data_IF_848407341575
#
_entry.id   IF_848407341575
#
_cell.length_a   1.000
_cell.length_b   1.000
_cell.length_c   1.000
_cell.angle_alpha   90.00
_cell.angle_beta   90.00
_cell.angle_gamma   90.00
#
_symmetry.space_group_name_H-M   'P 1'
#
loop_
_entity.id
_entity.type
_entity.pdbx_description
1 polymer ?
#
# COMPACT_ATOMS: atom_id res chain seq x y z
N UNK A 1 15.82 8.43 -0.46
CA UNK A 1 15.04 7.47 -0.96
C UNK A 1 13.83 7.19 -0.47
N UNK A 2 12.46 6.63 -0.96
CA UNK A 2 11.10 6.57 -0.22
C UNK A 2 11.45 5.84 1.03
N UNK A 3 10.54 6.41 1.62
CA UNK A 3 10.53 5.43 3.42
C UNK A 3 9.08 6.29 4.24
N UNK A 4 8.74 5.09 4.89
CA UNK A 4 7.50 5.71 6.08
C UNK A 4 7.84 5.77 7.22
N UNK A 5 7.13 7.36 7.33
CA UNK A 5 7.38 8.28 9.00
C UNK A 5 6.41 7.79 9.66
N UNK A 6 5.26 7.37 9.59
CA UNK A 6 4.40 7.43 10.01
C UNK A 6 3.58 6.27 9.77
N UNK A 7 2.93 5.38 10.89
CA UNK A 7 2.10 3.84 11.41
C UNK A 7 1.42 3.70 12.47
N UNK A 8 0.27 4.24 12.10
CA UNK A 8 -0.59 4.40 13.70
C UNK A 8 -1.40 3.04 13.79
N UNK A 9 -1.63 2.49 15.09
CA UNK A 9 -1.89 1.26 15.43
C UNK A 9 -3.95 1.79 15.32
N UNK A 10 -4.49 0.95 14.77
CA UNK A 10 -5.96 0.56 14.12
C UNK A 10 -6.72 1.49 15.27
N UNK A 11 -7.75 2.45 14.63
CA UNK A 11 -8.65 2.72 15.62
C UNK A 11 -9.48 2.04 16.16
N UNK A 12 -10.08 0.81 15.93
CA UNK A 12 -11.08 -0.91 16.57
C UNK A 12 -10.15 -2.02 16.52
N UNK A 13 -9.98 -2.37 17.69
CA UNK A 13 -9.49 -3.08 18.14
C UNK A 13 -9.87 -4.32 17.64
N UNK A 14 -9.15 -5.60 17.74
CA UNK A 14 -9.36 -6.77 17.37
C UNK A 14 -11.20 -7.66 17.95
N UNK A 15 -10.92 -7.35 19.50
CA UNK A 15 -12.56 -7.44 19.91
C UNK A 15 -13.54 -6.78 19.35
N UNK A 16 -13.66 -5.80 18.80
CA UNK A 16 -14.74 -4.90 17.65
C UNK A 16 -14.98 -6.05 16.62
N UNK A 17 -13.92 -6.47 15.85
CA UNK A 17 -14.07 -7.00 14.89
C UNK A 17 -14.95 -8.37 15.03
N UNK A 18 -13.92 -9.37 16.22
CA UNK A 18 -14.60 -10.74 16.58
C UNK A 18 -16.36 -10.35 16.84
N UNK A 19 -16.34 -9.17 17.62
CA UNK A 19 -17.60 -8.94 18.22
C UNK A 19 -18.81 -8.59 16.84
N UNK A 20 -18.33 -7.75 15.89
CA UNK A 20 -19.16 -7.68 14.27
C UNK A 20 -19.15 -8.80 13.53
N UNK A 21 -18.33 -10.14 13.57
CA UNK A 21 -18.73 -11.06 13.42
C UNK A 21 -19.57 -12.06 13.87
N UNK A 22 -19.39 -12.00 15.32
CA UNK A 22 -20.41 -13.17 16.11
C UNK A 22 -21.93 -12.43 16.45
N UNK A 23 -22.19 -10.71 16.17
CA UNK A 23 -23.40 -10.38 15.67
C UNK A 23 -23.85 -11.15 14.08
N UNK A 24 -23.54 -11.12 13.35
CA UNK A 24 -24.07 -11.96 12.02
C UNK A 24 -24.17 -13.08 12.01
N UNK A 25 -23.91 -13.67 13.69
CA UNK A 25 -24.65 -15.05 14.13
C UNK A 25 -25.52 -15.24 15.27
N UNK A 26 -25.74 -14.35 15.32
CA UNK A 26 -26.52 -14.19 16.80
C UNK A 26 -26.06 -14.47 18.07
N UNK A 27 -24.62 -14.43 18.58
CA UNK A 27 -23.71 -14.74 19.06
C UNK A 27 -23.41 -13.59 20.15
N UNK A 28 -23.54 -13.61 21.84
CA UNK A 28 -22.89 -12.82 22.65
C UNK A 28 -21.79 -12.44 22.28
N UNK A 29 -21.52 -10.84 22.17
CA UNK A 29 -20.15 -10.52 22.46
C UNK A 29 -19.26 -10.87 23.46
N UNK A 30 -17.72 -10.84 23.10
CA UNK A 30 -16.78 -11.05 24.15
C UNK A 30 -16.29 -9.99 24.53
N UNK A 31 -15.04 -9.71 25.93
CA UNK A 31 -14.74 -8.90 26.27
C UNK A 31 -13.01 -9.27 26.03
N UNK A 32 -12.64 -10.32 25.51
CA UNK A 32 -11.05 -10.40 26.20
C UNK A 32 -10.46 -10.33 24.56
N UNK A 33 -9.09 -10.69 24.31
CA UNK A 33 -8.45 -10.46 22.89
C UNK A 33 -8.63 -12.10 22.35
N UNK A 34 -9.18 -12.06 21.57
CA UNK A 34 -8.99 -13.32 20.44
C UNK A 34 -7.80 -13.75 20.15
N UNK A 35 -7.69 -15.24 19.84
CA UNK A 35 -6.16 -15.46 19.70
C UNK A 35 -5.65 -15.37 18.52
N UNK A 36 -4.48 -15.71 18.42
CA UNK A 36 -3.85 -15.12 16.96
C UNK A 36 -4.41 -16.55 15.65
N UNK A 37 -4.48 -17.35 16.39
CA UNK A 37 -5.21 -18.50 15.69
C UNK A 37 -6.16 -17.79 14.88
N UNK A 38 -7.36 -17.36 15.84
CA UNK A 38 -8.43 -17.09 15.23
C UNK A 38 -8.26 -15.71 14.44
N UNK A 39 -7.61 -14.91 15.10
CA UNK A 39 -6.77 -13.42 13.81
C UNK A 39 -6.48 -13.99 12.54
N UNK A 40 -5.69 -14.86 12.51
CA UNK A 40 -5.37 -15.43 11.20
C UNK A 40 -6.23 -15.97 9.90
N UNK A 41 -7.47 -16.97 10.68
CA UNK A 41 -8.01 -17.97 10.13
C UNK A 41 -9.43 -16.43 9.66
N UNK A 42 -9.76 -15.08 10.20
CA UNK A 42 -10.53 -14.34 10.00
C UNK A 42 -9.95 -14.17 8.68
N UNK A 43 -8.18 -13.64 8.86
CA UNK A 43 -8.09 -12.68 7.76
C UNK A 43 -7.68 -13.73 6.53
N UNK A 44 -7.32 -14.73 6.66
CA UNK A 44 -7.43 -15.72 5.41
C UNK A 44 -8.91 -15.88 4.98
N UNK A 45 -9.90 -16.06 5.46
CA UNK A 45 -10.85 -16.15 5.16
C UNK A 45 -11.77 -14.47 4.39
N UNK A 46 -11.04 -13.41 4.58
CA UNK A 46 -11.32 -12.43 4.23
C UNK A 46 -12.61 -11.85 4.77
N UNK A 47 -13.29 -12.43 5.78
CA UNK A 47 -14.19 -11.58 6.50
C UNK A 47 -14.69 -10.46 6.92
N UNK A 48 -15.83 -9.69 5.95
CA UNK A 48 -16.19 -8.54 6.07
C UNK A 48 -15.79 -7.62 6.96
N UNK A 49 -15.55 -7.97 8.78
CA UNK A 49 -15.40 -7.36 9.70
C UNK A 49 -13.91 -7.23 10.15
N UNK A 50 -13.22 -7.29 9.33
CA UNK A 50 -11.80 -6.76 9.03
C UNK A 50 -11.56 -5.53 8.81
N UNK A 51 -12.58 -5.28 8.00
CA UNK A 51 -12.60 -3.53 7.34
C UNK A 51 -12.80 -2.40 8.45
N UNK A 52 -13.19 -3.27 9.53
CA UNK A 52 -12.88 -2.64 10.84
C UNK A 52 -11.56 -1.80 11.30
N UNK A 53 -10.33 -2.90 11.15
CA UNK A 53 -9.22 -2.17 11.26
C UNK A 53 -8.45 -1.11 10.05
N UNK A 54 -8.36 -0.31 10.66
CA UNK A 54 -7.99 0.86 9.70
C UNK A 54 -6.79 1.71 10.03
N UNK A 55 -5.74 1.49 9.53
CA UNK A 55 -4.36 1.84 9.58
C UNK A 55 -4.33 3.45 8.92
N UNK A 56 -3.76 4.47 9.35
CA UNK A 56 -3.08 5.72 8.99
C UNK A 56 -1.51 5.62 9.19
N UNK A 57 -1.06 6.25 7.55
CA UNK A 57 0.37 6.03 7.27
C UNK A 57 0.55 6.92 6.17
N UNK A 58 2.06 7.68 6.69
CA UNK A 58 2.65 8.10 5.56
C UNK A 58 3.91 7.77 4.48
N UNK A 59 4.04 7.89 3.49
CA UNK A 59 4.79 7.60 2.31
C UNK A 59 5.72 8.99 2.29
N UNK A 60 6.96 9.48 2.44
CA UNK A 60 7.31 10.38 1.85
C UNK A 60 8.59 10.08 0.67
N UNK A 61 8.70 11.36 0.24
CA UNK A 61 10.19 10.72 -1.16
C UNK A 61 9.78 9.78 -1.84
N UNK A 62 8.59 9.71 -2.76
CA UNK A 62 8.30 8.38 -3.62
C UNK A 62 8.16 9.37 -4.94
N UNK A 63 8.75 8.80 -6.09
CA UNK A 63 8.38 8.98 -7.26
C UNK A 63 6.86 9.61 -7.80
N UNK A 64 6.61 10.62 -8.51
CA UNK A 64 4.94 10.50 -8.75
C UNK A 64 4.40 9.76 -9.46
N UNK A 65 4.52 8.96 -10.12
CA UNK A 65 4.37 8.09 -10.59
C UNK A 65 4.00 6.60 -9.47
N UNK A 66 4.48 6.57 -8.59
CA UNK A 66 4.60 5.52 -7.54
C UNK A 66 3.04 5.91 -6.89
N UNK A 67 2.60 7.54 -6.52
CA UNK A 67 1.45 8.07 -5.67
C UNK A 67 0.65 7.32 -7.30
N UNK A 68 0.50 7.61 -8.56
CA UNK A 68 -0.27 7.86 -8.92
C UNK A 68 -0.55 5.75 -9.37
N UNK A 69 0.19 5.06 -9.21
CA UNK A 69 0.04 3.43 -8.62
C UNK A 69 -0.93 2.73 -7.86
N UNK A 70 -0.52 3.94 -6.50
CA UNK A 70 -1.42 3.55 -5.79
C UNK A 70 -2.85 4.25 -5.50
N UNK A 71 -3.07 5.13 -5.71
CA UNK A 71 -4.25 6.28 -6.20
C UNK A 71 -5.49 5.44 -6.51
N UNK A 72 -4.91 4.43 -7.47
CA UNK A 72 -5.91 3.68 -8.28
C UNK A 72 -6.47 2.10 -7.37
N UNK A 73 -6.28 2.66 -6.03
CA UNK A 73 -6.85 1.08 -5.28
C UNK A 73 -7.52 2.23 -4.25
N UNK A 74 -8.91 1.94 -4.86
CA UNK A 74 -10.02 3.14 -4.12
C UNK A 74 -10.94 2.10 -3.42
N UNK A 75 -10.77 0.85 -3.20
CA UNK A 75 -11.52 -0.06 -1.81
C UNK A 75 -10.93 -0.19 -0.50
N UNK A 76 -11.51 0.88 0.36
CA UNK A 76 -11.03 0.79 2.18
C UNK A 76 -9.66 1.21 2.08
N UNK A 77 -9.46 1.85 1.21
CA UNK A 77 -8.20 3.20 1.13
C UNK A 77 -8.57 4.54 0.70
N UNK A 78 -8.15 5.86 1.78
CA UNK A 78 -8.48 6.75 1.00
C UNK A 78 -6.75 7.39 1.43
N UNK A 79 -6.73 8.34 0.46
CA UNK A 79 -5.66 8.77 0.17
C UNK A 79 -5.42 10.53 -0.29
N UNK A 80 -4.10 11.13 1.03
CA UNK A 80 -4.26 12.35 0.14
C UNK A 80 -2.53 12.61 -0.02
N UNK A 81 -2.40 13.08 -1.60
CA UNK A 81 -1.36 13.12 -2.17
C UNK A 81 -1.03 14.68 -1.97
N UNK A 82 0.52 14.92 -2.07
CA UNK A 82 0.81 16.51 -1.61
C UNK A 82 0.31 16.91 -2.68
N UNK A 83 -0.08 18.57 -2.62
CA UNK A 83 -0.08 18.86 -3.86
C UNK A 83 1.53 19.78 -4.65
N UNK A 84 1.48 19.36 -5.74
CA UNK A 84 2.46 19.78 -6.63
C UNK A 84 2.10 21.38 -7.14
N UNK A 85 1.17 22.13 -6.59
CA UNK A 85 0.63 23.35 -6.92
C UNK A 85 2.24 24.29 -6.37
N UNK A 86 2.72 25.48 -7.35
CA UNK A 86 3.07 26.22 -6.58
C UNK A 86 2.89 27.56 -6.01
N UNK A 87 2.12 27.67 -6.37
CA UNK A 87 0.59 29.10 -5.65
C UNK A 87 0.60 28.23 -4.05
N UNK A 88 0.64 27.05 -3.67
CA UNK A 88 0.61 26.50 -2.18
C UNK A 88 1.95 26.24 -2.19
N UNK A 89 2.66 25.38 -2.58
CA UNK A 89 4.25 24.80 -2.54
C UNK A 89 4.97 25.37 -3.12
N UNK A 90 5.55 26.82 -2.82
CA UNK A 90 6.52 27.40 -3.74
C UNK A 90 8.00 27.00 -3.32
N UNK A 91 8.37 26.30 -2.05
CA UNK A 91 9.82 26.03 -1.50
C UNK A 91 9.77 24.48 -2.35
N UNK A 92 9.12 24.21 -2.80
CA UNK A 92 9.36 22.81 -3.85
C UNK A 92 10.67 22.71 -5.12
N UNK A 93 11.65 22.99 -4.50
CA UNK A 93 13.05 22.76 -5.35
C UNK A 93 12.78 21.83 -6.11
N UNK A 94 12.39 21.72 -7.30
CA UNK A 94 12.93 20.87 -8.87
C UNK A 94 13.43 21.25 -9.49
N UNK A 95 13.72 19.99 -10.27
CA UNK A 95 14.79 20.04 -11.38
C UNK A 95 13.79 20.33 -12.42
N UNK A 96 12.35 20.85 -12.86
CA UNK A 96 11.53 20.98 -13.78
C UNK A 96 12.03 22.71 -13.80
N UNK A 97 12.10 23.36 -12.56
CA UNK A 97 12.79 24.98 -12.68
C UNK A 97 13.66 24.91 -13.69
N UNK A 98 14.85 24.55 -13.94
CA UNK A 98 15.88 24.70 -14.15
C UNK A 98 15.89 23.90 -15.86
N UNK A 99 15.40 23.13 -16.13
CA UNK A 99 14.73 22.64 -17.30
C UNK A 99 13.89 23.74 -18.09
N UNK A 100 13.08 24.14 -17.26
CA UNK A 100 12.35 25.40 -18.38
C UNK A 100 13.10 26.55 -18.07
N UNK A 101 13.83 26.99 -17.27
CA UNK A 101 15.29 28.14 -17.65
C UNK A 101 15.83 27.46 -19.28
N UNK A 102 16.48 26.24 -19.12
CA UNK A 102 16.77 25.99 -20.33
C UNK A 102 15.77 26.23 -21.63
N UNK A 103 14.82 25.19 -21.15
CA UNK A 103 13.62 25.71 -22.64
C UNK A 103 13.35 27.15 -23.06
N UNK A 104 13.24 28.20 -21.86
CA UNK A 104 12.69 29.81 -21.97
C UNK A 104 14.31 30.32 -22.83
N UNK A 105 15.58 29.65 -22.82
CA UNK A 105 16.30 30.94 -23.41
C UNK A 105 16.57 29.97 -25.07
N UNK A 106 15.97 28.89 -25.26
CA UNK A 106 16.26 27.98 -26.86
C UNK A 106 14.26 28.57 -26.99
N UNK A 107 13.75 29.58 -26.62
CA UNK A 107 12.98 29.57 -27.31
C UNK A 107 11.67 28.09 -27.72
N UNK A 108 11.77 27.27 -26.81
CA UNK A 108 11.17 26.32 -26.73
C UNK A 108 10.14 26.30 -25.92
N UNK A 109 10.11 27.26 -25.52
CA UNK A 109 8.43 27.20 -24.54
C UNK A 109 7.24 26.75 -25.76
N UNK A 110 5.77 26.52 -25.32
CA UNK A 110 4.80 27.09 -25.63
C UNK A 110 4.14 28.55 -25.09
N UNK A 111 3.13 28.99 -26.38
CA UNK A 111 2.46 30.25 -26.14
C UNK A 111 1.52 29.57 -24.72
N UNK A 112 1.65 30.30 -24.00
CA UNK A 112 0.48 30.24 -22.71
C UNK A 112 1.07 29.21 -21.65
N UNK A 113 1.82 28.37 -21.89
CA UNK A 113 3.05 27.88 -20.88
C UNK A 113 2.34 27.80 -19.58
N UNK A 114 2.49 26.94 -18.48
CA UNK A 114 2.71 27.00 -16.95
C UNK A 114 3.47 25.78 -17.14
N UNK A 115 4.16 26.31 -15.79
CA UNK A 115 5.22 25.42 -15.24
C UNK A 115 5.31 24.21 -14.98
N UNK A 116 4.03 23.95 -14.40
CA UNK A 116 3.10 22.55 -14.49
C UNK A 116 3.04 21.71 -15.28
N UNK A 117 3.07 22.29 -16.68
CA UNK A 117 3.76 21.87 -18.23
C UNK A 117 4.18 20.95 -18.46
N UNK A 118 5.87 21.37 -17.64
CA UNK A 118 6.63 20.96 -17.97
C UNK A 118 7.10 19.61 -16.64
N UNK A 119 6.09 19.37 -15.71
CA UNK A 119 6.76 18.92 -14.72
C UNK A 119 6.75 17.36 -15.19
N UNK A 120 8.05 16.60 -14.39
CA UNK A 120 8.49 15.76 -14.73
C UNK A 120 7.88 14.48 -13.67
N UNK A 121 7.31 13.21 -14.28
CA UNK A 121 6.81 12.42 -13.55
C UNK A 121 7.92 11.31 -12.45
N UNK A 122 9.30 12.29 -12.64
CA UNK A 122 10.01 11.62 -11.85
C UNK A 122 10.40 12.49 -10.80
N UNK A 123 9.61 13.56 -10.61
CA UNK A 123 9.50 14.23 -9.30
C UNK A 123 8.82 13.55 -7.98
N UNK A 124 9.60 14.11 -7.17
CA UNK A 124 9.28 13.22 -5.97
C UNK A 124 7.78 13.83 -4.88
N UNK A 125 7.43 13.42 -4.35
CA UNK A 125 5.91 13.38 -3.99
C UNK A 125 5.95 12.69 -2.34
N UNK A 126 4.81 13.03 -1.47
CA UNK A 126 4.35 12.53 -0.05
C UNK A 126 2.93 12.20 -0.63
N UNK A 127 2.59 11.34 -0.21
CA UNK A 127 1.47 10.93 0.56
C UNK A 127 0.89 10.25 1.96
N UNK A 128 0.10 10.68 2.09
CA UNK A 128 -0.74 10.02 3.24
C UNK A 128 -1.90 8.99 2.88
N UNK A 129 -1.90 8.15 3.68
CA UNK A 129 -3.01 7.10 3.20
C UNK A 129 -3.79 6.53 4.54
N UNK A 130 -4.71 6.23 4.76
CA UNK A 130 -5.80 5.29 5.44
C UNK A 130 -6.35 4.57 4.79
N UNK A 131 -5.91 3.14 5.26
CA UNK A 131 -5.87 1.67 4.57
C UNK A 131 -6.97 1.00 5.81
N UNK A 132 -7.99 -0.03 5.05
CA UNK A 132 -8.67 -0.97 6.06
C UNK A 132 -7.66 -1.85 5.85
N UNK A 133 -7.87 -3.31 6.72
CA UNK A 133 -6.88 -4.31 6.72
C UNK A 133 -7.37 -4.89 5.49
N UNK A 134 -7.95 -5.38 4.91
CA UNK A 134 -8.97 -5.90 3.49
C UNK A 134 -8.04 -4.87 2.49
N UNK A 135 -8.01 -3.69 2.55
CA UNK A 135 -7.02 -3.06 1.34
C UNK A 135 -5.71 -3.25 1.04
N UNK A 136 -5.21 -3.10 2.60
CA UNK A 136 -3.68 -3.74 2.90
C UNK A 136 -3.38 -5.34 2.11
N UNK A 137 -4.14 -6.38 2.62
CA UNK A 137 -4.30 -7.31 1.58
C UNK A 137 -4.56 -7.71 0.41
N UNK A 138 -5.55 -6.49 -0.21
CA UNK A 138 -5.60 -6.11 -1.89
C UNK A 138 -4.46 -5.90 -2.51
N UNK A 139 -4.05 -4.32 -1.96
CA UNK A 139 -2.69 -4.09 -2.81
C UNK A 139 -1.64 -4.42 -2.57
N UNK A 140 -1.18 -4.98 -1.67
CA UNK A 140 -0.28 -6.25 -1.52
C UNK A 140 -0.02 -7.32 -2.44
N UNK A 141 -1.22 -8.06 -2.74
CA UNK A 141 -1.38 -8.85 -4.23
C UNK A 141 -1.01 -8.39 -5.02
N UNK A 142 -0.78 -6.65 -5.36
CA UNK A 142 -1.04 -6.64 -6.76
C UNK A 142 0.89 -5.83 -6.67
N UNK A 143 0.78 -5.08 -5.32
CA UNK A 143 2.39 -4.43 -5.47
C UNK A 143 3.85 -5.19 -4.56
N UNK A 144 3.39 -6.22 -4.61
CA UNK A 144 4.35 -7.30 -4.12
C UNK A 144 5.02 -8.05 -4.88
N UNK A 145 4.06 -7.65 -6.23
CA UNK A 145 4.54 -8.88 -7.23
C UNK A 145 4.91 -8.03 -7.96
N UNK A 146 6.54 -8.77 -8.82
CA UNK A 146 7.62 -8.38 -9.58
C UNK A 146 7.00 -7.57 -11.31
N UNK A 147 5.70 -7.87 -11.41
CA UNK A 147 4.48 -7.17 -12.21
C UNK A 147 4.82 -5.64 -11.91
N UNK A 148 4.75 -5.19 -10.73
CA UNK A 148 4.36 -3.89 -10.29
C UNK A 148 6.32 -3.17 -10.60
N UNK A 149 6.13 -1.57 -10.96
CA UNK A 149 7.19 -1.40 -10.63
C UNK A 149 8.15 -1.46 -9.63
N UNK A 150 9.33 -1.44 -9.94
CA UNK A 150 10.44 -1.49 -8.73
C UNK A 150 10.32 -0.28 -7.51
N UNK A 151 10.40 0.67 -8.09
CA UNK A 151 10.03 1.60 -7.18
C UNK A 151 8.63 1.32 -6.40
N UNK A 152 7.56 1.55 -7.10
CA UNK A 152 6.21 1.20 -6.51
C UNK A 152 5.91 -0.10 -5.35
N UNK A 153 7.09 -1.41 -6.06
CA UNK A 153 7.23 -2.46 -5.02
C UNK A 153 7.85 -2.05 -3.75
N UNK A 154 9.51 -1.43 -3.93
CA UNK A 154 9.89 -0.92 -2.85
C UNK A 154 9.40 -0.29 -1.86
N UNK A 155 8.39 0.83 -2.19
CA UNK A 155 7.42 1.76 -1.43
C UNK A 155 6.75 0.79 -0.53
N UNK A 156 6.03 -0.23 -1.22
CA UNK A 156 4.93 -1.08 -0.50
C UNK A 156 5.72 -1.63 0.34
N UNK A 157 6.77 -2.49 -0.03
CA UNK A 157 7.36 -3.56 0.89
C UNK A 157 7.69 -2.46 2.21
N UNK A 158 7.80 -1.29 1.95
CA UNK A 158 8.47 -0.33 3.45
C UNK A 158 6.97 0.06 4.36
N UNK A 159 5.80 -0.20 3.56
CA UNK A 159 4.78 -0.02 4.15
C UNK A 159 4.40 -0.97 5.16
N UNK A 160 4.43 -2.46 4.39
CA UNK A 160 4.14 -3.42 5.10
C UNK A 160 5.14 -4.23 6.43
N UNK A 161 6.97 -3.46 5.81
CA UNK A 161 7.64 -3.66 7.50
C UNK A 161 7.17 -2.59 8.58
N UNK A 162 6.47 -1.37 8.34
CA UNK A 162 6.33 -0.85 9.14
C UNK A 162 4.71 -1.38 9.96
N UNK A 163 3.76 -1.81 9.14
CA UNK A 163 2.42 -2.56 9.34
C UNK A 163 3.20 -4.12 10.37
N UNK A 164 4.16 -4.56 10.01
CA UNK A 164 5.00 -5.92 10.68
C UNK A 164 5.35 -4.96 12.15
N UNK A 165 5.51 -4.16 12.35
CA UNK A 165 5.84 -3.28 13.50
C UNK A 165 4.24 -2.93 14.99
N UNK A 166 3.48 -2.91 14.10
CA UNK A 166 1.95 -2.38 14.95
C UNK A 166 0.95 -3.73 14.78
N UNK A 167 0.66 -4.22 13.80
CA UNK A 167 0.07 -5.40 13.81
C UNK A 167 1.08 -6.68 12.78
N UNK A 168 1.48 -7.33 13.74
CA UNK A 168 2.26 -8.60 12.83
C UNK A 168 1.80 -9.83 12.52
N UNK A 169 0.62 -9.99 12.97
CA UNK A 169 -1.02 -10.71 11.89
C UNK A 169 -1.44 -10.40 11.08
N UNK A 170 -1.60 -9.12 10.71
CA UNK A 170 -1.87 -8.43 9.13
C UNK A 170 -1.58 -8.47 8.27
N UNK A 171 0.38 -8.05 8.72
CA UNK A 171 1.32 -8.26 7.72
C UNK A 171 1.49 -9.27 7.46
N UNK A 172 1.66 -10.60 7.99
CA UNK A 172 1.95 -11.99 7.82
C UNK A 172 0.93 -12.54 6.74
N UNK A 173 -0.48 -11.83 6.29
CA UNK A 173 -1.22 -12.04 4.84
C UNK A 173 -1.52 -11.18 4.13
N UNK A 174 -0.47 -10.03 4.40
CA UNK A 174 0.31 -9.29 2.95
C UNK A 174 1.13 -9.98 2.02
N UNK A 175 0.90 -10.43 1.39
CA UNK A 175 1.36 -10.86 0.05
C UNK A 175 0.94 -10.96 -1.65
N UNK A 176 2.56 -11.34 -2.47
CA UNK A 176 1.83 -11.21 -3.64
C UNK A 176 0.53 -12.27 -4.27
N UNK A 177 0.44 -11.88 -5.54
CA UNK A 177 -0.95 -12.80 -5.97
C UNK A 177 -0.96 -14.12 -5.82
N UNK A 178 0.34 -14.60 -6.47
CA UNK A 178 1.01 -15.84 -6.46
C UNK A 178 0.71 -16.74 -5.21
N UNK A 179 1.57 -16.01 -3.75
CA UNK A 179 1.10 -17.21 -3.07
C UNK A 179 -0.22 -17.06 -2.29
N UNK A 180 -0.94 -16.05 -2.75
CA UNK A 180 -2.21 -15.80 -2.64
C UNK A 180 -3.08 -16.70 -3.26
N UNK A 181 -2.78 -17.06 -4.58
CA UNK A 181 -3.72 -18.11 -5.10
C UNK A 181 -3.05 -19.60 -5.04
N UNK A 182 -2.06 -19.67 -4.89
CA UNK A 182 -0.96 -21.30 -4.64
C UNK A 182 -0.37 -21.30 -6.43
N UNK A 183 -0.32 -20.42 -7.26
CA UNK A 183 -0.25 -20.50 -8.69
C UNK A 183 -0.09 -18.87 -9.22
N UNK A 184 1.16 -18.63 -10.04
CA UNK A 184 1.23 -17.31 -10.76
C UNK A 184 0.34 -17.33 -11.58
N UNK A 185 -0.60 -16.06 -11.83
CA UNK A 185 -1.45 -15.81 -13.01
C UNK A 185 -1.05 -14.97 -14.01
N UNK A 186 0.03 -14.24 -14.13
CA UNK A 186 0.45 -13.71 -14.87
C UNK A 186 1.35 -14.37 -16.12
N UNK A 187 0.93 -15.59 -16.20
CA UNK A 187 1.39 -16.23 -17.71
C UNK A 187 2.53 -16.18 -18.00
N UNK A 188 3.29 -15.79 -19.24
CA UNK A 188 4.19 -15.39 -19.92
C UNK A 188 5.19 -14.64 -19.06
N UNK A 189 4.74 -13.55 -18.57
CA UNK A 189 5.32 -12.67 -17.50
C UNK A 189 5.83 -12.92 -16.39
N UNK A 190 5.73 -14.65 -15.64
CA UNK A 190 5.66 -14.99 -14.47
C UNK A 190 7.52 -14.96 -14.31
N UNK A 191 7.82 -14.57 -12.70
CA UNK A 191 9.10 -14.07 -12.33
C UNK A 191 9.68 -15.74 -12.07
N UNK A 192 8.61 -16.85 -11.90
CA UNK A 192 9.91 -18.38 -11.48
C UNK A 192 9.37 -17.87 -10.79
N UNK A 193 9.03 -17.08 -9.40
CA UNK A 193 9.18 -17.33 -7.80
C UNK A 193 8.10 -18.33 -7.47
N UNK A 194 7.34 -18.35 -8.00
CA UNK A 194 6.16 -19.96 -8.13
C UNK A 194 7.20 -21.43 -8.00
N UNK A 195 8.16 -21.49 -8.69
CA UNK A 195 8.80 -22.28 -8.46
C UNK A 195 10.21 -22.98 -7.44
N UNK A 196 10.19 -21.69 -6.86
CA UNK A 196 11.41 -21.78 -5.52
C UNK A 196 10.77 -22.36 -4.39
N UNK A 197 11.87 -23.30 -3.67
CA UNK A 197 11.67 -22.94 -2.09
C UNK A 197 11.19 -21.85 -1.44
N UNK A 198 11.53 -21.15 -1.41
CA UNK A 198 11.15 -19.88 -0.81
C UNK A 198 9.32 -19.71 -0.90
N UNK A 199 9.15 -19.66 -2.17
CA UNK A 199 7.42 -19.50 -2.35
C UNK A 199 6.95 -20.00 -1.42
N UNK A 200 7.55 -21.63 -1.45
CA UNK A 200 6.78 -22.49 -1.22
C UNK A 200 6.49 -23.07 0.70
N UNK A 201 7.85 -22.48 1.25
CA UNK A 201 7.65 -21.56 2.58
C UNK A 201 6.59 -20.81 2.58
N UNK A 202 7.07 -19.74 2.01
CA UNK A 202 5.89 -18.55 2.17
C UNK A 202 4.59 -18.65 2.31
N UNK A 203 4.07 -19.73 1.23
CA UNK A 203 2.60 -20.40 0.82
C UNK A 203 2.43 -21.30 2.08
N UNK A 204 3.00 -21.86 2.79
CA UNK A 204 2.84 -22.60 4.11
C UNK A 204 2.63 -21.80 5.24
N UNK A 205 3.24 -20.83 5.49
CA UNK A 205 2.98 -19.64 6.16
C UNK A 205 2.06 -19.04 6.14
N UNK A 206 1.50 -18.27 5.09
CA UNK A 206 0.49 -17.72 4.92
C UNK A 206 -0.46 -18.69 4.71
N UNK A 207 -0.95 -19.66 4.15
CA UNK A 207 -1.99 -20.27 5.32
C UNK A 207 -1.76 -20.86 6.33
N UNK A 208 -1.01 -20.79 7.26
CA UNK A 208 -0.45 -21.31 8.72
C UNK A 208 -2.14 -20.45 9.32
N UNK A 209 -2.41 -21.07 10.32
CA UNK A 209 -3.37 -20.43 11.24
C UNK A 209 -3.07 -20.69 12.74
N UNK A 210 -1.99 -21.40 13.23
CA UNK A 210 -0.93 -22.00 14.09
C UNK A 210 -0.19 -20.61 14.73
#
# INVERSE_FOLDING_TARGET
MSKVTRMESPKADWIRVVNAARRTWGKKPINHEPSDSFKKKILLAEHSPIRLLEYDFTIEDVRQWVTVHLVRHHEGCEKFVHSQRQDINADIENITKKVIEVLADAGMLKDGWKERDYMFQGEHNDMDMTCNAQAFINISRKRLCTCASPETREAWKLVIEMLKEVDPILASKCVPECVYRGFCPEGGRCCGYCNTEAYKERLKDYRSTE
#
